data_IF_056678386064
#
_entry.id   IF_056678386064
#
_cell.length_a   1.000
_cell.length_b   1.000
_cell.length_c   1.000
_cell.angle_alpha   90.00
_cell.angle_beta   90.00
_cell.angle_gamma   90.00
#
_symmetry.space_group_name_H-M   'P 1'
#
loop_
_entity.id
_entity.type
_entity.pdbx_description
1 polymer ?
#
# COMPACT_ATOMS: atom_id res chain seq x y z
N UNK A 1 7.54 8.31 5.01
CA UNK A 1 7.14 8.97 3.42
C UNK A 1 8.09 10.11 3.43
N UNK A 2 9.03 10.95 4.18
CA UNK A 2 10.12 11.46 3.43
C UNK A 2 11.10 10.52 2.57
N UNK A 3 11.61 9.74 2.97
CA UNK A 3 12.37 9.01 2.45
C UNK A 3 12.04 8.26 1.31
N UNK A 4 10.43 7.75 0.79
CA UNK A 4 9.75 7.42 0.10
C UNK A 4 9.95 8.41 -0.91
N UNK A 5 9.44 9.85 -0.64
CA UNK A 5 9.07 10.31 -1.81
C UNK A 5 10.67 11.46 -2.56
N UNK A 6 11.81 10.33 -2.34
CA UNK A 6 12.90 10.52 -2.76
C UNK A 6 13.27 9.12 -3.54
N UNK A 7 12.21 8.58 -4.07
CA UNK A 7 12.80 7.05 -4.12
C UNK A 7 11.69 7.02 -5.51
N UNK A 8 12.51 6.68 -7.02
CA UNK A 8 12.19 6.77 -7.90
C UNK A 8 11.65 5.24 -8.69
N UNK A 9 10.67 5.00 -7.73
CA UNK A 9 10.21 3.24 -7.72
C UNK A 9 8.89 3.32 -6.81
N UNK A 10 7.96 2.15 -7.31
CA UNK A 10 6.98 2.12 -6.54
C UNK A 10 6.84 1.67 -5.10
N UNK A 11 6.64 1.89 -4.53
CA UNK A 11 6.64 1.62 -3.07
C UNK A 11 5.14 1.27 -2.27
N UNK A 12 5.14 0.63 -1.58
CA UNK A 12 3.62 0.12 -0.97
C UNK A 12 3.31 0.73 0.59
N UNK A 13 2.10 1.29 0.97
CA UNK A 13 1.36 1.23 2.20
C UNK A 13 1.17 0.56 2.82
N UNK A 14 1.02 -0.35 3.92
CA UNK A 14 0.40 -0.91 4.34
C UNK A 14 -0.85 -0.17 5.33
N UNK A 15 -2.08 -0.80 5.43
CA UNK A 15 -3.35 -0.30 6.11
C UNK A 15 -2.62 -0.82 7.61
N UNK A 16 -3.39 -0.22 8.78
CA UNK A 16 -2.71 -0.32 10.30
C UNK A 16 -3.34 -1.92 10.81
N UNK A 17 -2.64 -2.34 11.64
CA UNK A 17 -2.91 -3.49 12.36
C UNK A 17 -4.83 -3.52 12.74
N UNK A 18 -5.11 -2.39 13.07
CA UNK A 18 -6.34 -2.35 13.43
C UNK A 18 -7.60 -2.44 12.27
N UNK A 19 -6.93 -2.52 10.70
CA UNK A 19 -7.36 -2.32 9.58
C UNK A 19 -7.78 -1.10 8.67
N UNK A 20 -7.54 0.19 9.71
CA UNK A 20 -7.21 1.37 9.23
C UNK A 20 -7.20 1.65 8.09
N UNK A 21 -7.53 2.39 7.31
CA UNK A 21 -6.90 2.88 5.70
C UNK A 21 -6.17 4.15 6.02
N UNK A 22 -6.45 5.07 6.79
CA UNK A 22 -6.45 6.41 7.10
C UNK A 22 -4.71 7.05 7.00
N UNK A 23 -4.14 6.19 8.01
CA UNK A 23 -2.73 6.84 8.21
C UNK A 23 -1.65 6.60 6.83
N UNK A 24 -2.05 4.85 6.16
CA UNK A 24 -2.06 4.42 4.91
C UNK A 24 -1.92 5.53 3.88
N UNK A 25 -3.09 6.06 3.53
CA UNK A 25 -3.58 7.04 3.01
C UNK A 25 -3.21 8.46 2.93
N UNK A 26 -2.73 9.10 4.00
CA UNK A 26 -1.51 10.22 4.93
C UNK A 26 -0.57 9.78 4.73
N UNK A 27 0.01 8.79 4.57
CA UNK A 27 1.73 8.33 4.01
C UNK A 27 1.42 8.35 2.44
N UNK A 28 0.64 8.07 2.01
CA UNK A 28 0.59 8.25 0.32
C UNK A 28 0.88 9.65 0.08
N UNK A 29 -0.36 9.75 0.70
CA UNK A 29 -0.58 11.43 0.20
C UNK A 29 0.81 12.66 0.14
N UNK A 30 1.22 12.22 1.71
CA UNK A 30 2.85 12.67 2.05
C UNK A 30 3.75 12.67 1.14
N UNK A 31 3.71 11.15 0.63
CA UNK A 31 5.10 10.62 -0.16
C UNK A 31 4.89 11.29 -1.69
N UNK A 32 3.96 11.78 -2.42
CA UNK A 32 3.54 11.90 -3.32
C UNK A 32 4.29 13.63 -3.38
N UNK A 33 4.24 14.26 -2.52
CA UNK A 33 5.08 15.41 -2.33
C UNK A 33 6.26 15.92 -2.06
N UNK A 34 7.01 16.75 -2.71
CA UNK A 34 8.92 17.53 -2.31
C UNK A 34 8.66 17.25 -0.66
N UNK A 35 10.14 16.78 -0.30
CA UNK A 35 10.19 16.95 1.18
C UNK A 35 11.69 17.14 1.75
N UNK A 36 11.80 18.05 2.33
CA UNK A 36 13.39 18.60 2.82
C UNK A 36 13.35 17.55 4.03
N UNK A 37 14.49 17.00 4.01
CA UNK A 37 15.48 16.62 5.34
C UNK A 37 16.99 16.16 5.47
N UNK A 38 17.52 16.30 6.34
CA UNK A 38 18.84 15.97 6.54
C UNK A 38 19.07 14.63 5.88
N UNK A 39 20.33 14.56 5.18
CA UNK A 39 21.06 13.43 5.01
C UNK A 39 22.37 13.65 4.49
N UNK A 40 22.88 12.46 3.58
CA UNK A 40 24.24 12.32 3.48
C UNK A 40 24.04 12.81 1.95
N UNK A 41 25.24 13.29 1.08
CA UNK A 41 25.20 13.38 -0.34
C UNK A 41 26.08 12.61 -0.62
N UNK A 42 26.19 12.44 -1.96
CA UNK A 42 27.13 10.96 -2.81
C UNK A 42 28.57 11.45 -2.81
N UNK A 43 28.63 12.39 -1.95
CA UNK A 43 30.09 12.54 -1.37
C UNK A 43 30.32 12.32 -0.23
N UNK A 44 29.53 12.06 0.57
CA UNK A 44 29.38 11.29 1.96
C UNK A 44 29.31 12.89 3.18
N UNK A 45 28.81 13.89 2.58
CA UNK A 45 28.57 15.42 3.53
C UNK A 45 27.04 14.98 4.08
N UNK A 46 27.33 15.62 5.51
CA UNK A 46 26.34 15.97 5.76
C UNK A 46 25.24 17.39 4.58
N UNK A 47 23.90 17.14 4.59
CA UNK A 47 23.33 17.90 3.33
C UNK A 47 22.18 17.94 3.73
N UNK A 48 21.48 19.32 3.15
CA UNK A 48 19.86 19.22 3.36
C UNK A 48 19.26 18.74 1.77
N UNK A 49 18.76 17.19 1.94
CA UNK A 49 18.35 16.52 0.37
C UNK A 49 16.85 17.27 0.57
N UNK A 50 16.43 17.50 -0.55
CA UNK A 50 15.22 18.05 -1.42
C UNK A 50 14.90 16.29 -1.97
N UNK A 51 13.87 15.97 -1.70
CA UNK A 51 13.04 14.95 -2.79
C UNK A 51 12.09 15.39 -3.68
N UNK A 52 12.09 15.08 -4.65
CA UNK A 52 10.45 15.52 -5.63
C UNK A 52 9.18 14.88 -5.57
N UNK A 53 9.25 14.35 -4.75
CA UNK A 53 7.72 13.51 -4.35
C UNK A 53 8.01 12.14 -5.53
N UNK A 54 7.41 10.65 -4.46
CA UNK A 54 6.91 10.06 -5.03
C UNK A 54 5.23 9.49 -5.44
N UNK A 55 4.74 9.41 -7.34
CA UNK A 55 3.70 9.43 -7.31
C UNK A 55 3.06 7.88 -7.36
N UNK A 56 3.82 6.55 -7.32
CA UNK A 56 4.32 5.37 -7.54
C UNK A 56 3.81 4.79 -5.99
N UNK A 57 3.09 5.57 -5.56
CA UNK A 57 2.52 4.80 -4.16
C UNK A 57 1.48 3.93 -4.48
N UNK A 58 1.53 2.63 -3.67
CA UNK A 58 0.07 2.28 -3.42
C UNK A 58 -0.26 2.00 -2.32
N UNK A 59 -1.65 0.72 -1.82
CA UNK A 59 -1.92 0.75 -0.07
C UNK A 59 -1.53 -0.72 -0.43
N UNK A 60 -1.60 -1.13 0.58
CA UNK A 60 -1.49 -2.52 0.32
C UNK A 60 -2.40 -3.27 1.96
N UNK A 61 -3.15 -4.05 1.75
CA UNK A 61 -4.21 -4.81 2.12
C UNK A 61 -3.55 -6.08 3.20
N UNK A 62 -3.38 -5.78 4.28
CA UNK A 62 -3.11 -7.13 5.29
C UNK A 62 -4.26 -7.31 5.98
N UNK A 63 -5.14 -6.84 5.86
CA UNK A 63 -5.98 -7.48 7.25
C UNK A 63 -5.89 -6.44 8.50
N UNK A 64 -6.87 -6.55 9.27
CA UNK A 64 -6.88 -5.57 10.99
C UNK A 64 -7.49 -6.63 11.63
N UNK A 65 -7.17 -6.41 13.17
CA UNK A 65 -8.01 -7.10 14.31
C UNK A 65 -8.39 -8.33 14.10
N UNK A 66 -7.43 -9.34 13.35
CA UNK A 66 -7.71 -10.59 12.72
C UNK A 66 -8.56 -10.95 12.26
N UNK A 67 -8.91 -10.22 11.19
CA UNK A 67 -10.06 -10.01 10.52
C UNK A 67 -9.71 -10.01 8.95
N UNK A 68 -9.63 -10.50 8.11
CA UNK A 68 -9.44 -10.06 6.28
C UNK A 68 -9.95 -9.08 5.78
N UNK A 69 -9.33 -8.63 5.10
CA UNK A 69 -9.42 -7.19 3.88
C UNK A 69 -9.41 -7.45 2.81
N UNK A 70 -9.26 -8.87 2.06
CA UNK A 70 -9.02 -9.63 1.14
C UNK A 70 -10.44 -9.23 -0.21
N UNK A 71 -11.60 -9.56 0.62
CA UNK A 71 -12.97 -10.15 -0.20
C UNK A 71 -13.29 -8.37 -1.03
N UNK A 72 -14.14 -8.90 -1.97
CA UNK A 72 -14.81 -7.78 -3.01
C UNK A 72 -15.18 -6.15 -2.32
N UNK A 73 -15.90 -6.84 -1.01
CA UNK A 73 -16.66 -5.77 -0.32
C UNK A 73 -15.31 -4.76 0.23
N UNK A 74 -14.57 -5.46 0.74
CA UNK A 74 -13.21 -4.16 1.69
C UNK A 74 -12.43 -3.82 0.30
N UNK A 75 -12.51 -5.01 -0.69
CA UNK A 75 -11.51 -3.44 -1.46
C UNK A 75 -11.85 -2.78 -2.65
N UNK A 76 -13.38 -3.08 -2.93
CA UNK A 76 -14.23 -1.69 -3.13
C UNK A 76 -14.30 -0.88 -2.31
N UNK A 77 -14.27 -0.99 -0.53
CA UNK A 77 -14.48 -0.03 -0.11
C UNK A 77 -13.39 1.07 0.16
N UNK A 78 -11.93 0.54 0.35
CA UNK A 78 -10.62 0.92 -0.04
C UNK A 78 -10.39 1.72 -1.17
N UNK A 79 -10.88 1.57 -2.07
CA UNK A 79 -11.08 2.00 -3.59
C UNK A 79 -11.63 3.26 -3.39
N UNK A 80 -13.13 2.93 -2.88
CA UNK A 80 -14.15 4.01 -2.53
C UNK A 80 -12.91 5.25 -1.69
N UNK A 81 -12.30 4.54 -1.00
CA UNK A 81 -11.69 5.87 0.39
C UNK A 81 -10.49 6.25 -0.25
N UNK A 82 -9.50 5.68 -1.59
CA UNK A 82 -8.38 6.36 -1.83
C UNK A 82 -9.28 7.30 -2.98
N UNK A 83 -9.90 7.26 -3.84
CA UNK A 83 -10.42 7.99 -4.32
C UNK A 83 -11.37 9.48 -3.91
N UNK A 84 -12.16 9.23 -3.09
CA UNK A 84 -12.31 10.39 -2.24
C UNK A 84 -11.54 11.23 -1.44
N UNK A 85 -9.51 10.43 -1.51
CA UNK A 85 -8.77 11.69 -0.96
C UNK A 85 -8.13 12.07 -2.31
N UNK A 86 -8.35 11.71 -3.73
CA UNK A 86 -7.90 11.98 -4.73
C UNK A 86 -6.74 11.30 -5.04
N UNK A 87 -6.56 10.30 -4.12
CA UNK A 87 -5.29 9.27 -4.56
C UNK A 87 -5.63 8.13 -5.45
N UNK A 88 -4.67 7.96 -6.59
CA UNK A 88 -5.33 6.83 -7.53
C UNK A 88 -5.49 5.57 -7.16
N UNK A 89 -6.47 4.87 -7.13
CA UNK A 89 -6.55 3.88 -6.25
C UNK A 89 -5.95 2.19 -7.02
N UNK A 90 -4.51 2.12 -6.51
CA UNK A 90 -3.51 1.23 -6.88
C UNK A 90 -3.69 0.58 -5.43
N UNK A 91 -4.05 -0.69 -5.15
CA UNK A 91 -3.76 -1.47 -4.56
C UNK A 91 -3.10 -2.89 -4.33
N UNK A 92 -2.91 -3.35 -3.72
CA UNK A 92 -2.17 -4.75 -3.53
C UNK A 92 -2.91 -6.00 -2.04
N UNK A 93 -2.79 -6.98 -2.30
CA UNK A 93 -2.78 -7.60 -1.27
C UNK A 93 -2.01 -8.29 -0.59
N UNK A 94 -1.85 -8.30 0.46
CA UNK A 94 -0.97 -8.78 1.28
C UNK A 94 -1.72 -10.14 1.80
N UNK A 95 -1.20 -11.48 1.53
CA UNK A 95 -2.36 -12.69 1.26
C UNK A 95 -1.57 -13.48 2.65
N UNK A 96 -1.07 -12.94 3.10
CA UNK A 96 -0.54 -13.30 4.65
C UNK A 96 -1.08 -12.47 5.93
N UNK A 97 -0.45 -12.53 6.77
CA UNK A 97 -0.73 -11.65 8.58
C UNK A 97 -2.65 -12.26 8.71
N UNK A 98 -3.18 -11.05 8.94
CA UNK A 98 -4.77 -11.15 9.22
C UNK A 98 -5.24 -11.91 8.14
N UNK A 99 -5.01 -11.83 6.56
CA UNK A 99 -5.76 -12.11 5.25
C UNK A 99 -5.39 -14.05 5.64
N UNK A 100 -4.75 -14.23 6.10
CA UNK A 100 -4.60 -15.53 5.87
C UNK A 100 -5.19 -16.04 7.85
N UNK A 101 -5.10 -15.22 8.41
CA UNK A 101 -4.96 -15.87 9.84
C UNK A 101 -3.59 -16.10 10.73
N UNK A 102 -2.05 -15.22 9.56
CA UNK A 102 -0.83 -15.90 9.75
C UNK A 102 -0.99 -17.44 9.66
N UNK A 103 -1.61 -18.50 8.84
CA UNK A 103 -1.62 -19.62 8.01
C UNK A 103 -1.15 -19.49 6.92
N UNK A 104 0.20 -20.28 6.75
CA UNK A 104 0.46 -20.13 5.42
C UNK A 104 -0.07 -21.18 4.38
N UNK A 105 -0.37 -22.02 4.90
CA UNK A 105 -1.92 -22.89 3.83
C UNK A 105 -3.13 -21.98 3.59
N UNK A 106 -3.56 -20.98 4.29
CA UNK A 106 -4.92 -20.09 3.57
C UNK A 106 -4.44 -18.95 2.21
N UNK A 107 -3.12 -19.16 2.46
CA UNK A 107 -2.52 -17.73 1.24
C UNK A 107 -3.10 -18.04 -0.05
N UNK A 108 -3.15 -19.40 -0.21
CA UNK A 108 -3.61 -19.81 -1.75
C UNK A 108 -5.20 -19.31 -2.23
N UNK A 109 -5.63 -19.88 -1.48
CA UNK A 109 -7.11 -19.58 -0.74
C UNK A 109 -7.56 -17.69 -1.37
N UNK A 110 -6.76 -16.50 -0.17
CA UNK A 110 -6.53 -15.41 -0.04
C UNK A 110 -5.94 -15.06 -1.97
N UNK A 111 -5.27 -15.61 -2.63
CA UNK A 111 -4.69 -15.63 -4.16
C UNK A 111 -5.30 -15.87 -5.06
N UNK A 112 -6.22 -16.54 -4.72
CA UNK A 112 -7.39 -17.38 -6.02
C UNK A 112 -8.67 -16.14 -5.63
N UNK A 113 -8.80 -15.80 -4.96
CA UNK A 113 -9.94 -14.87 -4.75
C UNK A 113 -9.14 -13.62 -5.29
N UNK A 114 -8.27 -12.69 -4.99
CA UNK A 114 -7.99 -11.92 -5.92
C UNK A 114 -7.68 -12.03 -6.85
N UNK A 115 -7.33 -12.93 -7.81
CA UNK A 115 -7.50 -13.28 -8.74
C UNK A 115 -8.52 -13.24 -9.75
N UNK A 116 -9.88 -14.28 -8.88
CA UNK A 116 -11.22 -13.88 -9.44
C UNK A 116 -11.61 -12.44 -9.43
N UNK A 117 -11.30 -11.21 -8.92
CA UNK A 117 -11.74 -10.31 -8.62
C UNK A 117 -11.05 -9.66 -9.71
N UNK A 118 -10.38 -9.96 -10.43
CA UNK A 118 -9.25 -9.14 -11.04
C UNK A 118 -9.65 -9.79 -12.13
N UNK A 119 -10.04 -10.82 -12.91
CA UNK A 119 -10.61 -11.31 -13.64
C UNK A 119 -11.99 -11.06 -13.96
N UNK A 120 -12.33 -10.52 -13.01
CA UNK A 120 -13.97 -9.79 -12.65
C UNK A 120 -13.90 -8.38 -13.33
N UNK A 121 -12.75 -7.81 -13.61
CA UNK A 121 -12.63 -6.53 -13.73
C UNK A 121 -11.75 -5.00 -13.09
N UNK A 122 -11.83 -5.76 -11.44
CA UNK A 122 -11.38 -4.85 -10.62
C UNK A 122 -9.96 -4.46 -10.84
N UNK A 123 -9.86 -3.11 -11.80
CA UNK A 123 -8.55 -2.90 -12.42
C UNK A 123 -7.37 -2.20 -11.04
N UNK A 124 -8.42 -1.56 -10.14
CA UNK A 124 -7.46 -1.13 -9.18
C UNK A 124 -6.77 -2.17 -8.56
N UNK A 125 -6.89 -3.73 -8.47
CA UNK A 125 -5.74 -4.49 -7.78
C UNK A 125 -4.18 -4.72 -8.58
N UNK A 126 -3.43 -4.41 -8.05
CA UNK A 126 -2.20 -4.43 -9.08
C UNK A 126 -1.22 -5.69 -8.82
N UNK A 127 -1.60 -6.54 -6.92
CA UNK A 127 -0.61 -7.24 -7.29
C UNK A 127 -0.70 -7.82 -5.86
N UNK A 128 -0.53 -9.08 -5.49
CA UNK A 128 -0.17 -9.94 -4.50
C UNK A 128 1.01 -10.18 -3.02
N UNK A 129 1.43 -10.14 -2.37
CA UNK A 129 2.46 -10.86 -1.28
C UNK A 129 2.14 -12.11 -0.73
N UNK A 130 3.11 -12.59 -1.46
CA UNK A 130 3.19 -13.86 -0.40
C UNK A 130 4.28 -14.03 0.75
N UNK A 131 4.14 -14.89 1.88
CA UNK A 131 5.03 -14.73 2.46
C UNK A 131 5.25 -16.19 3.05
#
# INVERSE_FOLDING_TARGET
RELVSGLDLPVGFKNGTDGSLGIACDAMRSAEHPHQHFGIDDLCHPALLQTRGNPDTHLVLRGGHGAPNYDATSVAAARSTLEKQGIAPRIMVDCSHANSGKNPLRQPAVLESVIEQRLAGDMSLRGVMLE
#
